data_IF_988455451687
#
_entry.id   IF_988455451687
#
_cell.length_a   1.000
_cell.length_b   1.000
_cell.length_c   1.000
_cell.angle_alpha   90.00
_cell.angle_beta   90.00
_cell.angle_gamma   90.00
#
_symmetry.space_group_name_H-M   'P 1'
#
loop_
_entity.id
_entity.type
_entity.pdbx_description
1 polymer ?
#
# COMPACT_ATOMS: atom_id res chain seq x y z
N UNK A 1 -18.42 -13.70 -4.61
CA UNK A 1 -17.27 -13.40 -4.50
C UNK A 1 -16.89 -12.39 -3.94
N UNK A 2 -15.36 -11.74 -3.70
CA UNK A 2 -15.17 -10.14 -3.58
C UNK A 2 -14.87 -10.19 -5.04
N UNK A 3 -15.22 -9.14 -5.90
CA UNK A 3 -15.10 -8.58 -6.99
C UNK A 3 -14.45 -6.99 -6.93
N UNK A 4 -13.32 -6.42 -6.87
CA UNK A 4 -12.80 -5.28 -7.17
C UNK A 4 -12.39 -4.73 -8.09
N UNK A 5 -12.10 -3.26 -8.19
CA UNK A 5 -12.01 -2.67 -9.48
C UNK A 5 -10.78 -1.95 -9.13
N UNK A 6 -9.60 -1.53 -9.45
CA UNK A 6 -8.36 -1.07 -9.05
C UNK A 6 -7.59 -0.15 -9.94
N UNK A 7 -7.19 1.00 -10.13
CA UNK A 7 -6.77 2.02 -10.80
C UNK A 7 -5.55 2.35 -9.92
N UNK A 8 -4.48 1.64 -10.97
CA UNK A 8 -2.74 2.37 -10.68
C UNK A 8 -2.57 3.26 -11.19
N UNK A 9 -2.14 4.48 -10.69
CA UNK A 9 -1.39 5.97 -11.20
C UNK A 9 -0.30 6.28 -10.89
N UNK A 10 0.81 6.57 -11.34
CA UNK A 10 2.20 7.24 -11.28
C UNK A 10 1.88 8.34 -10.25
N UNK A 11 2.03 8.68 -9.05
CA UNK A 11 2.44 10.28 -8.86
C UNK A 11 3.73 10.52 -8.98
N UNK A 12 3.68 11.55 -9.54
CA UNK A 12 4.94 12.48 -10.17
C UNK A 12 5.05 13.57 -9.14
N UNK A 13 4.20 14.46 -8.35
CA UNK A 13 3.91 15.46 -7.33
C UNK A 13 3.79 14.81 -5.80
N UNK A 14 4.27 14.28 -5.46
CA UNK A 14 3.64 13.95 -3.91
C UNK A 14 3.72 14.76 -2.82
N UNK A 15 3.64 16.01 -2.58
CA UNK A 15 3.38 17.58 -2.34
C UNK A 15 1.54 17.80 -2.58
N UNK A 16 1.86 17.61 -3.99
CA UNK A 16 0.66 18.14 -4.70
C UNK A 16 -0.86 17.21 -4.02
N UNK A 17 -0.38 15.98 -4.41
CA UNK A 17 -1.20 14.75 -4.09
C UNK A 17 -1.74 14.68 -2.74
N UNK A 18 -1.16 15.34 -1.75
CA UNK A 18 -1.09 15.21 -0.46
C UNK A 18 -2.42 16.49 -0.29
N UNK A 19 -2.39 17.62 -0.69
CA UNK A 19 -2.61 18.49 -0.87
C UNK A 19 -4.46 18.26 -1.26
N UNK A 20 -4.02 17.54 -2.35
CA UNK A 20 -5.73 17.19 -2.99
C UNK A 20 -6.35 16.31 -2.22
N UNK A 21 -5.85 15.30 -1.13
CA UNK A 21 -6.02 14.82 -0.46
C UNK A 21 -7.09 15.39 0.59
N UNK A 22 -6.08 15.88 1.42
CA UNK A 22 -6.49 16.76 2.23
C UNK A 22 -7.74 17.83 1.67
N UNK A 23 -7.60 18.51 0.65
CA UNK A 23 -9.23 18.96 -0.13
C UNK A 23 -10.29 18.49 0.05
N UNK A 24 -10.19 16.96 -0.39
CA UNK A 24 -11.63 16.12 -0.28
C UNK A 24 -11.81 15.30 1.13
N UNK A 25 -11.12 15.83 1.77
CA UNK A 25 -11.51 15.46 2.79
C UNK A 25 -10.99 13.38 3.53
N UNK A 26 -10.17 13.34 2.42
CA UNK A 26 -9.97 11.88 2.75
C UNK A 26 -9.36 11.44 4.28
N UNK A 27 -9.58 10.46 4.67
CA UNK A 27 -9.41 9.95 5.94
C UNK A 27 -8.49 8.60 5.91
N UNK A 28 -7.61 8.29 6.84
CA UNK A 28 -6.97 6.88 7.13
C UNK A 28 -8.26 5.88 7.10
N UNK A 29 -7.96 4.51 6.43
CA UNK A 29 -8.76 3.39 5.91
C UNK A 29 -9.24 2.75 7.48
N UNK A 30 -8.48 3.21 8.26
CA UNK A 30 -8.53 2.22 9.99
C UNK A 30 -7.15 2.54 10.51
N UNK A 31 -7.18 1.97 12.13
CA UNK A 31 -6.22 2.05 13.09
C UNK A 31 -4.98 1.30 12.19
N UNK A 32 -3.59 1.98 12.48
CA UNK A 32 -2.58 1.39 12.24
C UNK A 32 -2.56 1.68 10.52
N UNK A 33 -2.92 2.62 9.49
CA UNK A 33 -3.21 2.55 8.35
C UNK A 33 -2.43 3.91 7.78
N UNK A 34 -1.62 4.07 8.94
CA UNK A 34 -0.48 4.96 8.17
C UNK A 34 0.26 4.83 7.11
N UNK A 35 2.09 5.06 6.89
CA UNK A 35 3.03 4.24 6.24
C UNK A 35 3.04 3.19 6.94
N UNK A 36 2.99 1.68 6.14
CA UNK A 36 3.78 0.78 6.52
C UNK A 36 4.44 0.46 5.52
N UNK A 37 5.27 -0.65 6.07
CA UNK A 37 6.10 -1.34 5.63
C UNK A 37 5.60 -2.48 5.13
N UNK A 38 5.14 -2.75 3.31
CA UNK A 38 4.52 -3.92 2.93
C UNK A 38 5.70 -5.08 2.49
N UNK A 39 5.93 -6.14 2.50
CA UNK A 39 6.52 -7.07 2.44
C UNK A 39 5.35 -8.03 1.42
N UNK A 40 5.64 -8.53 0.49
CA UNK A 40 4.65 -9.51 -0.81
C UNK A 40 5.66 -10.30 -1.19
N UNK A 41 5.24 -11.50 -0.47
CA UNK A 41 6.04 -13.05 -1.43
C UNK A 41 5.24 -13.62 -2.71
N UNK A 42 6.19 -13.83 -3.29
CA UNK A 42 4.83 -13.97 -4.41
C UNK A 42 5.21 -15.71 -4.73
N UNK A 43 4.14 -16.22 -5.35
CA UNK A 43 4.24 -17.81 -5.69
C UNK A 43 3.28 -17.75 -6.63
N UNK A 44 3.95 -19.01 -7.63
CA UNK A 44 3.51 -19.26 -9.43
C UNK A 44 4.20 -20.67 -9.02
N UNK A 45 3.68 -21.54 -10.08
CA UNK A 45 4.60 -22.51 -10.83
C UNK A 45 5.70 -22.93 -11.27
N UNK A 46 6.29 -23.66 -11.37
CA UNK A 46 7.70 -23.26 -12.06
C UNK A 46 7.51 -22.97 -13.47
N UNK A 47 6.05 -23.31 -13.94
CA UNK A 47 6.25 -23.31 -15.43
C UNK A 47 5.07 -21.52 -15.42
N UNK A 48 5.41 -21.19 -14.13
CA UNK A 48 4.70 -19.96 -14.45
C UNK A 48 3.19 -19.71 -14.97
N UNK A 49 2.13 -20.92 -14.23
CA UNK A 49 0.70 -20.67 -15.23
C UNK A 49 -0.13 -19.37 -14.36
N UNK A 50 0.38 -18.94 -13.20
CA UNK A 50 -0.85 -18.00 -13.18
C UNK A 50 -0.51 -16.78 -13.67
N UNK A 51 0.87 -16.32 -13.43
CA UNK A 51 1.39 -15.08 -14.46
C UNK A 51 0.49 -14.99 -15.45
N UNK A 52 1.04 -15.75 -16.38
CA UNK A 52 0.50 -16.53 -18.01
C UNK A 52 -1.31 -16.28 -17.82
N UNK A 53 -2.46 -16.42 -16.80
CA UNK A 53 -3.77 -15.95 -17.06
C UNK A 53 -3.79 -14.86 -16.05
N UNK A 54 -2.95 -14.05 -16.36
CA UNK A 54 -2.86 -12.89 -15.08
C UNK A 54 -3.86 -13.21 -14.08
N UNK A 55 -2.93 -14.15 -13.22
CA UNK A 55 -3.30 -14.19 -11.72
C UNK A 55 -1.99 -13.86 -11.16
N UNK A 56 -2.42 -13.49 -9.73
CA UNK A 56 -1.10 -13.50 -9.07
C UNK A 56 -1.57 -13.96 -7.38
N UNK A 57 -1.04 -15.08 -6.86
CA UNK A 57 -0.81 -15.74 -5.77
C UNK A 57 0.00 -14.96 -5.06
N UNK A 58 -0.17 -14.35 -3.42
CA UNK A 58 0.51 -13.50 -2.18
C UNK A 58 0.89 -13.90 -1.39
N UNK A 59 1.40 -13.85 -0.44
CA UNK A 59 1.13 -13.42 1.04
C UNK A 59 1.80 -12.26 0.99
N UNK A 60 0.90 -11.03 1.53
CA UNK A 60 1.12 -9.67 2.13
C UNK A 60 1.87 -9.87 3.82
N UNK A 61 2.36 -9.03 4.13
CA UNK A 61 3.18 -9.04 5.06
C UNK A 61 3.11 -7.24 5.58
N UNK A 62 2.45 -7.19 6.50
CA UNK A 62 2.58 -5.36 6.51
C UNK A 62 3.10 -5.10 7.84
N UNK A 63 3.78 -4.51 8.20
CA UNK A 63 4.74 -4.40 9.20
C UNK A 63 4.26 -2.25 9.77
N UNK A 64 3.68 -1.96 10.76
CA UNK A 64 4.02 -0.47 10.72
C UNK A 64 5.16 -0.10 11.09
N UNK A 65 5.47 1.27 10.72
CA UNK A 65 6.58 1.71 11.25
C UNK A 65 6.42 2.84 11.94
N UNK A 66 7.52 1.96 13.03
CA UNK A 66 7.66 2.75 14.54
C UNK A 66 8.06 3.77 13.84
N UNK A 67 7.06 5.00 15.12
CA UNK A 67 7.41 6.19 15.08
C UNK A 67 8.61 6.52 15.98
N UNK A 68 9.82 6.59 15.78
CA UNK A 68 10.58 6.84 16.85
C UNK A 68 10.34 7.93 17.33
N UNK A 69 10.76 7.85 18.64
CA UNK A 69 10.38 8.83 19.81
C UNK A 69 10.46 10.07 19.26
N UNK A 70 9.60 10.77 19.59
CA UNK A 70 9.39 12.17 20.09
C UNK A 70 10.64 13.07 20.65
N UNK A 71 11.76 13.69 19.26
CA UNK A 71 12.93 14.48 19.95
C UNK A 71 11.73 15.34 20.97
N UNK A 72 11.88 15.05 22.57
CA UNK A 72 11.64 16.27 23.83
C UNK A 72 12.74 17.78 22.86
N UNK A 73 12.42 18.47 22.45
CA UNK A 73 12.98 19.52 22.35
C UNK A 73 13.20 20.35 23.74
N UNK A 74 14.23 20.56 24.44
CA UNK A 74 14.15 21.53 25.55
C UNK A 74 14.16 22.59 25.74
#
# INVERSE_FOLDING_TARGET
MARETEIKLRISDVPGFHRALKRIGARLAGPGTSKVHEENIIFDTPQGVLAKHGQLLRIRTEMPEVQGKSKRTG
#
